data_IF_558439450372
#
_entry.id   IF_558439450372
#
_cell.length_a   1.000
_cell.length_b   1.000
_cell.length_c   1.000
_cell.angle_alpha   90.00
_cell.angle_beta   90.00
_cell.angle_gamma   90.00
#
_symmetry.space_group_name_H-M   'P 1'
#
loop_
_entity.id
_entity.type
_entity.pdbx_description
1 polymer ?
#
# COMPACT_ATOMS: atom_id res chain seq x y z
N UNK A 1 8.74 2.83 -14.20
CA UNK A 1 9.80 3.44 -13.37
C UNK A 1 11.32 2.47 -13.68
N UNK A 2 12.25 2.82 -13.89
CA UNK A 2 13.21 1.83 -13.61
C UNK A 2 13.55 0.55 -12.33
N UNK A 3 13.00 0.77 -11.19
CA UNK A 3 12.74 0.03 -10.32
C UNK A 3 11.37 -1.10 -10.68
N UNK A 4 10.81 -0.56 -10.91
CA UNK A 4 9.37 -1.69 -11.55
C UNK A 4 9.95 -2.63 -12.85
N UNK A 5 10.48 -1.74 -13.65
CA UNK A 5 11.41 -2.83 -14.71
C UNK A 5 12.64 -4.14 -13.96
N UNK A 6 13.28 -3.67 -12.46
CA UNK A 6 13.94 -4.41 -12.16
C UNK A 6 12.81 -5.47 -11.26
N UNK A 7 12.20 -4.80 -10.41
CA UNK A 7 11.39 -5.98 -9.63
C UNK A 7 10.89 -6.97 -10.92
N UNK A 8 9.92 -6.61 -11.63
CA UNK A 8 9.58 -7.82 -12.99
C UNK A 8 10.92 -8.36 -13.71
N UNK A 9 11.56 -7.74 -13.75
CA UNK A 9 12.85 -9.06 -14.36
C UNK A 9 13.37 -10.16 -13.20
N UNK A 10 13.54 -9.44 -11.76
CA UNK A 10 13.77 -10.54 -10.77
C UNK A 10 12.67 -11.11 -10.39
N UNK A 11 11.60 -10.94 -10.63
CA UNK A 11 9.70 -11.51 -10.51
C UNK A 11 10.11 -13.06 -12.04
N UNK A 12 10.34 -12.44 -12.66
CA UNK A 12 9.95 -13.31 -13.75
C UNK A 12 11.38 -14.33 -13.90
N UNK A 13 12.81 -13.67 -13.33
CA UNK A 13 14.14 -14.70 -13.06
C UNK A 13 14.21 -15.98 -12.04
N UNK A 14 13.05 -15.62 -11.12
CA UNK A 14 12.49 -16.01 -10.03
C UNK A 14 11.78 -17.36 -10.23
N UNK A 15 10.33 -17.05 -11.25
CA UNK A 15 9.78 -17.99 -11.96
C UNK A 15 9.95 -18.81 -13.00
N UNK A 16 11.06 -18.23 -13.05
CA UNK A 16 12.14 -19.38 -14.32
C UNK A 16 12.68 -20.68 -13.58
N UNK A 17 13.22 -19.68 -12.58
CA UNK A 17 14.38 -20.83 -11.51
C UNK A 17 13.21 -21.61 -10.79
N UNK A 18 12.07 -21.32 -10.19
CA UNK A 18 10.96 -22.19 -9.37
C UNK A 18 10.26 -23.43 -10.26
N UNK A 19 10.39 -22.75 -11.76
CA UNK A 19 9.82 -23.82 -13.38
C UNK A 19 10.66 -25.13 -13.59
N UNK A 20 12.18 -24.56 -13.21
CA UNK A 20 13.19 -25.16 -14.10
C UNK A 20 13.80 -26.42 -12.69
N UNK A 21 13.49 -25.93 -11.28
CA UNK A 21 14.44 -26.55 -10.63
C UNK A 21 12.96 -27.31 -9.93
N UNK A 22 11.44 -27.23 -10.11
CA UNK A 22 10.70 -27.47 -9.68
C UNK A 22 10.07 -27.19 -7.78
N UNK A 23 10.59 -26.01 -7.94
CA UNK A 23 10.08 -25.14 -6.30
C UNK A 23 9.16 -24.35 -6.39
N UNK A 24 8.67 -24.60 -5.11
CA UNK A 24 7.37 -23.69 -4.85
C UNK A 24 7.18 -22.62 -4.72
N UNK A 25 7.00 -22.05 -5.33
CA UNK A 25 7.08 -20.20 -5.49
C UNK A 25 5.78 -19.10 -5.30
N UNK A 26 5.77 -18.18 -4.79
CA UNK A 26 4.54 -17.26 -4.70
C UNK A 26 5.29 -15.79 -5.06
N UNK A 27 4.58 -15.21 -5.19
CA UNK A 27 4.74 -13.54 -5.73
C UNK A 27 3.61 -12.18 -4.88
N UNK A 28 4.56 -12.05 -3.78
CA UNK A 28 3.41 -10.76 -3.79
C UNK A 28 3.76 -9.57 -3.72
N UNK A 29 2.80 -9.04 -4.54
CA UNK A 29 2.86 -7.60 -4.60
C UNK A 29 2.24 -6.50 -3.81
N UNK A 30 3.18 -6.14 -3.05
CA UNK A 30 2.55 -5.54 -2.36
C UNK A 30 1.89 -3.58 -2.56
N UNK A 31 1.16 -2.61 -2.05
CA UNK A 31 0.59 -2.11 -2.34
C UNK A 31 0.98 -1.03 -1.33
N UNK A 32 1.14 0.26 -1.46
CA UNK A 32 1.37 1.13 -0.59
C UNK A 32 1.29 0.89 1.24
N UNK A 33 2.13 0.11 1.58
CA UNK A 33 2.70 -0.32 3.34
C UNK A 33 2.21 1.06 4.28
N UNK A 34 1.34 0.55 4.95
CA UNK A 34 1.31 1.41 6.22
C UNK A 34 1.21 0.90 7.88
N UNK A 35 1.41 1.42 8.67
CA UNK A 35 1.49 0.88 10.20
C UNK A 35 1.56 1.69 10.96
N UNK A 36 1.24 1.84 12.53
CA UNK A 36 1.54 2.47 13.41
C UNK A 36 2.72 3.37 12.83
N UNK A 37 3.88 3.03 12.70
CA UNK A 37 5.18 4.04 12.85
C UNK A 37 5.22 4.53 11.22
N UNK A 38 4.78 4.82 10.68
CA UNK A 38 4.52 5.19 9.01
C UNK A 38 3.48 4.93 8.74
N UNK A 39 2.73 5.85 8.98
CA UNK A 39 1.03 6.44 8.47
C UNK A 39 0.91 7.90 8.10
N UNK A 40 -0.36 8.94 7.84
CA UNK A 40 -0.30 10.08 7.57
C UNK A 40 -0.10 10.38 8.67
N UNK A 41 -1.15 10.18 10.23
CA UNK A 41 -1.35 11.13 11.11
C UNK A 41 -0.15 11.18 11.64
N UNK A 42 0.75 10.39 11.98
CA UNK A 42 2.23 10.94 12.25
C UNK A 42 3.08 11.66 11.71
N UNK A 43 2.70 11.57 10.29
CA UNK A 43 3.26 13.06 9.02
C UNK A 43 2.76 14.19 9.66
N UNK A 44 1.41 14.47 9.78
CA UNK A 44 0.64 15.58 10.49
C UNK A 44 0.98 15.55 11.32
N UNK A 45 0.82 14.77 12.95
CA UNK A 45 1.71 15.80 13.84
C UNK A 45 3.27 16.06 13.79
N UNK A 46 4.16 15.45 13.01
CA UNK A 46 5.63 16.01 12.97
C UNK A 46 5.38 17.35 12.08
N UNK A 47 4.63 17.14 11.11
CA UNK A 47 4.24 19.10 10.41
C UNK A 47 5.28 18.43 9.24
N UNK A 48 4.97 17.26 8.75
CA UNK A 48 6.03 16.89 7.57
C UNK A 48 5.04 16.57 6.51
N UNK A 49 3.43 17.07 7.05
CA UNK A 49 2.97 16.65 5.74
C UNK A 49 2.29 17.38 5.21
N UNK A 50 1.84 17.31 3.60
CA UNK A 50 1.80 18.55 2.73
C UNK A 50 0.62 17.97 1.86
N UNK A 51 -0.43 19.06 1.25
CA UNK A 51 -1.17 18.87 0.58
C UNK A 51 -0.74 18.48 -1.14
N UNK A 52 -1.10 17.55 -1.95
CA UNK A 52 -0.60 17.62 -3.11
C UNK A 52 -1.87 17.09 -3.83
N UNK A 53 -2.33 18.37 -4.86
CA UNK A 53 -3.79 18.31 -5.61
C UNK A 53 -3.17 17.35 -6.74
N UNK A 54 -3.69 16.23 -7.22
CA UNK A 54 -3.88 15.78 -8.64
C UNK A 54 -4.87 15.07 -8.43
N UNK A 55 -6.14 15.25 -9.73
CA UNK A 55 -6.76 15.26 -10.17
C UNK A 55 -7.24 13.55 -10.66
N UNK A 56 -8.01 12.72 -10.27
CA UNK A 56 -8.25 11.20 -10.79
C UNK A 56 -6.70 10.28 -10.79
N UNK A 57 -6.22 10.97 -9.71
CA UNK A 57 -4.64 9.99 -8.94
C UNK A 57 -5.19 9.49 -7.82
N UNK A 58 -5.31 7.86 -7.41
CA UNK A 58 -5.80 7.01 -6.58
C UNK A 58 -4.76 5.94 -6.57
N UNK A 59 -4.21 5.42 -5.17
CA UNK A 59 -3.12 4.26 -4.54
C UNK A 59 -4.12 3.43 -4.12
N UNK A 60 -3.77 2.44 -4.06
CA UNK A 60 -3.94 1.34 -3.17
C UNK A 60 -3.08 1.33 -2.45
N UNK A 61 -3.50 0.81 -1.03
CA UNK A 61 -2.90 0.85 0.34
C UNK A 61 -3.20 -1.00 0.90
N UNK A 62 -2.14 -0.99 1.96
CA UNK A 62 -2.38 -2.24 2.62
C UNK A 62 -1.72 -1.82 4.18
N UNK A 63 -2.40 -2.36 5.10
CA UNK A 63 -1.98 -2.29 6.67
C UNK A 63 -1.23 -3.62 6.60
N UNK A 64 -0.07 -3.35 7.73
CA UNK A 64 1.26 -4.33 8.11
C UNK A 64 0.35 -5.30 8.73
N UNK A 65 -0.01 -5.76 9.34
CA UNK A 65 -0.78 -6.42 10.31
C UNK A 65 -1.73 -7.14 9.01
N UNK A 66 -2.43 -6.51 8.11
CA UNK A 66 -3.11 -7.76 7.03
C UNK A 66 -2.07 -8.05 5.62
N UNK A 67 -0.49 -7.54 5.72
CA UNK A 67 0.21 -8.42 5.42
C UNK A 67 0.60 -9.58 5.91
N UNK A 68 0.78 -9.57 7.77
CA UNK A 68 0.78 -10.82 8.23
C UNK A 68 0.27 -11.86 8.09
N UNK A 69 -1.51 -11.36 8.06
CA UNK A 69 -1.91 -12.20 8.08
C UNK A 69 -2.49 -13.28 6.61
N UNK A 70 -1.90 -12.69 5.39
CA UNK A 70 -1.83 -12.89 3.96
C UNK A 70 -0.52 -13.94 4.24
N UNK A 71 0.26 -13.61 5.04
CA UNK A 71 1.49 -14.38 5.04
C UNK A 71 1.04 -15.48 5.68
N UNK A 72 0.72 -15.44 6.82
CA UNK A 72 0.45 -16.53 7.80
C UNK A 72 -0.82 -17.49 7.30
N UNK A 73 -1.54 -16.61 5.90
CA UNK A 73 -2.45 -18.04 5.59
C UNK A 73 -1.72 -19.01 4.34
N UNK A 74 -1.09 -17.78 3.99
CA UNK A 74 -0.21 -18.76 2.84
C UNK A 74 0.84 -19.95 3.44
N UNK A 75 1.17 -20.15 4.25
CA UNK A 75 2.18 -21.08 4.62
C UNK A 75 1.11 -22.22 5.28
N UNK A 76 -0.25 -21.62 5.45
CA UNK A 76 -1.15 -23.02 5.77
C UNK A 76 -1.65 -23.42 4.26
N UNK A 77 -1.84 -22.75 3.20
CA UNK A 77 -2.44 -23.04 1.45
C UNK A 77 -1.26 -22.29 0.95
N UNK A 78 -0.53 -23.14 0.16
CA UNK A 78 0.88 -23.16 -0.64
C UNK A 78 0.47 -22.92 -1.91
N UNK A 79 0.07 -22.14 -2.87
CA UNK A 79 -0.26 -22.38 -4.31
C UNK A 79 0.82 -22.57 -5.15
N UNK A 80 1.06 -23.33 -6.26
CA UNK A 80 2.31 -23.11 -6.70
C UNK A 80 2.64 -22.28 -7.48
N UNK A 81 3.44 -21.30 -8.06
CA UNK A 81 4.06 -20.37 -8.60
C UNK A 81 3.03 -19.33 -8.93
N UNK A 82 1.91 -18.88 -8.23
CA UNK A 82 0.92 -17.85 -7.79
C UNK A 82 1.44 -16.77 -7.84
N UNK A 83 0.86 -15.81 -8.03
CA UNK A 83 1.23 -14.12 -8.27
C UNK A 83 0.07 -13.64 -7.31
N UNK A 84 -0.13 -13.07 -6.10
CA UNK A 84 -0.96 -12.26 -5.72
C UNK A 84 -0.67 -10.71 -5.22
N UNK A 85 -1.73 -9.92 -5.80
CA UNK A 85 -1.88 -8.08 -5.35
C UNK A 85 -2.11 -8.15 -3.80
N UNK A 86 -1.72 -7.50 -3.23
CA UNK A 86 -1.95 -7.56 -1.80
C UNK A 86 -2.13 -6.34 -1.68
N UNK A 87 -3.54 -5.89 -1.21
CA UNK A 87 -4.05 -4.65 -1.03
C UNK A 87 -5.51 -4.77 -0.30
N UNK A 88 -5.41 -3.34 0.54
CA UNK A 88 -7.31 -3.04 0.56
C UNK A 88 -8.28 -3.49 -0.29
N UNK A 89 -8.93 -2.86 0.30
CA UNK A 89 -10.76 -2.85 -1.02
C UNK A 89 -10.91 -1.64 -1.22
N UNK A 90 -9.90 -0.31 -0.50
CA UNK A 90 -10.67 1.01 -1.17
C UNK A 90 -9.25 1.93 -1.69
N UNK A 91 -9.20 2.03 -2.94
CA UNK A 91 -8.05 2.76 -3.24
C UNK A 91 -8.29 4.18 -3.41
N UNK A 92 -7.82 5.33 -3.19
CA UNK A 92 -8.08 6.34 -2.23
C UNK A 92 -6.83 7.29 -3.17
N UNK A 93 -7.05 8.89 -3.31
CA UNK A 93 -6.09 9.66 -3.44
C UNK A 93 -5.06 10.06 -1.81
N UNK A 94 -3.93 10.70 -2.50
CA UNK A 94 -3.07 10.99 -1.37
C UNK A 94 -3.85 12.02 -0.56
N UNK A 95 -4.63 12.65 -1.34
CA UNK A 95 -5.39 14.27 -0.89
C UNK A 95 -6.28 13.52 0.04
N UNK A 96 -7.29 12.41 -0.38
CA UNK A 96 -8.27 12.45 0.47
C UNK A 96 -7.97 11.35 2.23
N UNK A 97 -7.00 10.83 1.74
CA UNK A 97 -6.51 10.21 2.97
C UNK A 97 -5.73 11.25 4.30
N UNK A 98 -5.29 12.64 3.29
CA UNK A 98 -4.61 13.30 4.15
C UNK A 98 -5.41 13.84 4.82
N UNK A 99 -6.83 14.62 3.94
CA UNK A 99 -8.04 15.02 4.58
C UNK A 99 -8.40 14.23 5.77
N UNK A 100 -9.03 13.10 5.69
CA UNK A 100 -9.24 12.00 6.72
C UNK A 100 -8.47 12.59 8.00
N UNK A 101 -7.16 12.54 7.66
CA UNK A 101 -6.23 12.49 8.69
C UNK A 101 -5.89 13.99 9.24
N UNK A 102 -6.65 14.68 8.81
CA UNK A 102 -6.71 15.99 9.28
C UNK A 102 -8.18 16.26 10.67
N UNK A 103 -9.05 15.95 9.83
CA UNK A 103 -10.28 15.80 10.41
C UNK A 103 -10.38 14.83 11.47
N UNK A 104 -9.54 13.82 11.34
CA UNK A 104 -9.60 12.85 12.90
C UNK A 104 -8.66 13.14 13.67
N UNK A 105 -7.56 14.09 13.48
CA UNK A 105 -6.69 14.44 14.93
C UNK A 105 -6.81 16.26 14.95
N UNK A 106 -8.13 16.40 14.28
CA UNK A 106 -8.52 18.11 14.39
C UNK A 106 -7.42 19.26 14.25
N UNK A 107 -6.49 18.90 13.45
CA UNK A 107 -5.64 19.86 13.00
C UNK A 107 -5.52 20.82 12.22
N UNK A 108 -5.27 21.27 12.09
CA UNK A 108 -5.25 22.80 11.16
C UNK A 108 -4.49 21.90 9.24
N UNK A 109 -5.16 22.51 8.67
CA UNK A 109 -4.89 22.00 7.22
C UNK A 109 -2.98 22.52 6.58
N UNK A 110 -2.52 21.80 6.62
CA UNK A 110 -0.72 21.99 6.01
C UNK A 110 -0.87 22.99 4.46
N UNK A 111 0.39 23.48 3.88
CA UNK A 111 0.18 23.71 2.96
C UNK A 111 -0.03 23.08 2.16
N UNK A 112 -0.79 23.48 0.74
CA UNK A 112 -0.77 22.91 -0.77
C UNK A 112 0.73 23.39 -1.44
N UNK A 113 1.06 22.54 -2.06
CA UNK A 113 2.28 22.62 -3.14
C UNK A 113 2.05 21.69 -4.47
N UNK A 114 2.74 21.94 -5.13
CA UNK A 114 2.18 21.57 -6.56
C UNK A 114 3.48 20.25 -6.50
N UNK A 115 3.38 19.48 -7.45
CA UNK A 115 4.11 18.18 -7.88
C UNK A 115 5.69 18.88 -8.32
N UNK A 116 5.63 19.72 -8.79
CA UNK A 116 7.05 20.37 -9.43
C UNK A 116 7.86 20.55 -8.03
N UNK A 117 7.03 21.02 -7.28
CA UNK A 117 7.64 21.44 -5.87
C UNK A 117 8.44 20.81 -5.09
N UNK A 118 8.07 19.19 -5.27
CA UNK A 118 8.27 18.26 -4.39
C UNK A 118 10.36 17.79 -4.89
N UNK A 119 10.74 18.17 -3.51
CA UNK A 119 12.40 18.41 -3.12
C UNK A 119 12.65 16.47 -3.80
N UNK A 120 12.45 16.20 -3.65
CA UNK A 120 12.39 14.45 -4.13
C UNK A 120 12.11 13.52 -5.41
N UNK A 121 13.15 13.43 -6.36
CA UNK A 121 12.48 12.42 -7.67
C UNK A 121 11.89 11.53 -7.19
N UNK A 122 11.59 10.85 -6.22
CA UNK A 122 10.81 9.89 -5.91
C UNK A 122 9.57 9.92 -5.39
N UNK A 123 9.63 11.18 -4.48
CA UNK A 123 8.26 11.93 -4.85
C UNK A 123 7.32 12.23 -5.91
N UNK A 124 7.79 12.91 -7.00
CA UNK A 124 7.74 12.99 -8.14
C UNK A 124 6.90 11.72 -8.39
N UNK A 125 7.93 10.77 -8.24
CA UNK A 125 7.98 9.65 -9.42
C UNK A 125 6.68 8.67 -8.78
N UNK A 126 6.25 9.06 -7.80
CA UNK A 126 5.07 8.23 -6.96
C UNK A 126 3.78 8.73 -7.52
N UNK A 127 3.97 10.11 -7.71
CA UNK A 127 2.67 11.21 -8.64
C UNK A 127 2.93 10.40 -10.23
N UNK A 128 3.78 9.57 -10.97
CA UNK A 128 3.49 9.64 -12.81
C UNK A 128 2.81 8.68 -12.74
N UNK A 129 2.28 7.34 -11.54
CA UNK A 129 1.75 6.29 -12.14
C UNK A 129 -0.04 6.49 -11.23
N UNK A 130 -0.89 6.47 -11.39
CA UNK A 130 -1.79 6.22 -10.96
C UNK A 130 -2.74 4.97 -10.78
N UNK A 131 -3.00 3.64 -9.94
CA UNK A 131 -3.56 2.88 -9.77
C UNK A 131 -4.97 2.14 -9.06
N UNK A 132 -5.55 1.34 -9.25
CA UNK A 132 -6.58 0.74 -8.27
C UNK A 132 -6.23 -0.64 -8.45
N UNK A 133 -5.72 -1.45 -7.51
CA UNK A 133 -5.18 -2.88 -7.45
C UNK A 133 -6.24 -3.51 -7.12
N UNK A 134 -6.56 -4.77 -7.44
CA UNK A 134 -7.46 -5.44 -7.45
C UNK A 134 -7.25 -6.87 -6.24
N UNK A 135 -7.61 -6.61 -5.46
CA UNK A 135 -7.27 -8.32 -4.21
C UNK A 135 -8.15 -9.08 -4.27
N UNK A 136 -9.02 -9.09 -5.45
CA UNK A 136 -9.80 -10.16 -5.68
C UNK A 136 -9.69 -11.59 -5.43
N UNK A 137 -8.69 -12.37 -6.51
CA UNK A 137 -7.61 -13.12 -6.15
C UNK A 137 -7.16 -13.52 -4.65
N UNK A 138 -6.70 -12.87 -4.52
CA UNK A 138 -6.02 -12.86 -2.55
C UNK A 138 -7.32 -13.12 -1.77
N UNK A 139 -8.50 -12.74 -1.77
CA UNK A 139 -9.46 -12.85 -0.88
C UNK A 139 -10.08 -14.34 -1.05
N UNK A 140 -10.09 -14.63 -2.51
CA UNK A 140 -10.95 -15.20 -3.04
C UNK A 140 -10.06 -16.87 -2.73
N UNK A 141 -8.80 -16.85 -3.18
CA UNK A 141 -7.64 -17.90 -2.71
C UNK A 141 -7.76 -18.45 -0.89
N UNK A 142 -7.32 -17.11 -0.64
CA UNK A 142 -7.13 -16.90 1.26
C UNK A 142 -7.61 -17.72 2.23
N UNK A 143 -9.36 -16.94 1.72
CA UNK A 143 -10.62 -16.60 2.20
C UNK A 143 -10.49 -16.09 3.50
N UNK A 144 -9.75 -15.10 3.05
CA UNK A 144 -9.21 -14.23 4.62
C UNK A 144 -10.36 -12.57 4.09
N UNK A 145 -10.30 -12.32 5.58
CA UNK A 145 -11.37 -10.61 5.31
C UNK A 145 -10.53 -10.14 6.38
N UNK A 146 -10.27 -8.96 5.36
CA UNK A 146 -8.77 -7.98 5.89
C UNK A 146 -9.55 -6.91 7.18
N UNK A 147 -8.34 -7.15 8.00
CA UNK A 147 -9.03 -6.73 9.86
C UNK A 147 -9.22 -4.93 9.17
N UNK A 148 -7.98 -4.38 8.24
CA UNK A 148 -8.74 -3.31 7.62
C UNK A 148 -8.92 -3.34 6.43
N UNK A 149 -10.38 -2.93 5.98
CA UNK A 149 -10.73 -3.22 4.80
C UNK A 149 -10.52 -1.95 4.01
N UNK A 150 -10.33 -0.43 4.56
CA UNK A 150 -9.78 0.55 3.97
C UNK A 150 -9.06 1.79 4.63
N UNK A 151 -8.21 2.43 4.14
CA UNK A 151 -7.24 3.45 4.92
C UNK A 151 -8.28 4.04 6.11
N UNK A 152 -9.14 3.84 6.35
CA UNK A 152 -10.71 4.43 7.36
C UNK A 152 -10.37 3.69 8.43
N UNK A 153 -10.39 2.16 8.30
CA UNK A 153 -10.39 1.44 9.82
C UNK A 153 -9.24 1.72 10.35
N UNK A 154 -7.79 1.33 9.39
CA UNK A 154 -6.43 1.22 10.11
C UNK A 154 -6.28 2.96 10.45
N UNK A 155 -6.69 4.09 9.64
CA UNK A 155 -6.35 4.93 10.66
C UNK A 155 -7.03 5.21 11.68
N UNK A 156 -8.14 4.91 12.02
CA UNK A 156 -9.14 5.11 13.60
C UNK A 156 -8.49 3.54 14.28
N UNK A 157 -8.20 2.86 14.19
CA UNK A 157 -7.08 2.03 14.51
C UNK A 157 -5.73 2.59 15.13
N UNK A 158 -4.98 2.72 14.27
CA UNK A 158 -3.89 3.71 14.77
C UNK A 158 -3.93 5.19 15.46
N UNK A 159 -5.19 5.74 15.80
CA UNK A 159 -5.27 6.77 16.06
C UNK A 159 -6.10 6.15 17.42
N UNK A 160 -6.43 5.29 17.66
CA UNK A 160 -6.76 4.74 19.03
C UNK A 160 -6.17 4.23 19.91
N UNK A 161 -5.23 3.79 19.43
CA UNK A 161 -3.55 2.82 19.91
C UNK A 161 -2.66 3.35 20.12
N UNK A 162 -2.70 4.91 19.46
CA UNK A 162 -1.19 5.68 19.60
C UNK A 162 -1.35 6.02 21.21
N UNK A 163 -0.30 5.92 21.83
CA UNK A 163 -0.01 6.48 23.09
C UNK A 163 0.89 7.59 23.11
#
# INVERSE_FOLDING_TARGET
SDNGIARLKAENLWMSLSKRFNLPFQVFRLSGIYSNQFNILKRLKDGEAKIIKKKNHFFSRIHVEDIAEVLFESLKKFPEREIFNISDDRPASSEEVLLYGIELLKVKKPETIEIEDLESEMSKNFYKDSKKVSNKKMKDFFKINLKFPSYIEGLNYINNNSI
#
